data_IF_318356053513
#
_entry.id   IF_318356053513
#
_cell.length_a   1.000
_cell.length_b   1.000
_cell.length_c   1.000
_cell.angle_alpha   90.00
_cell.angle_beta   90.00
_cell.angle_gamma   90.00
#
_symmetry.space_group_name_H-M   'P 1'
#
loop_
_entity.id
_entity.type
_entity.pdbx_description
1 polymer ?
#
# COMPACT_ATOMS: atom_id res chain seq x y z
N UNK A 1 64.31 36.89 2.12
CA UNK A 1 63.18 36.17 1.58
C UNK A 1 62.24 35.23 1.99
N UNK A 2 62.99 34.26 2.85
CA UNK A 2 62.43 33.27 3.63
C UNK A 2 61.23 33.32 4.82
N UNK A 3 61.62 34.54 5.40
CA UNK A 3 60.27 35.27 6.08
C UNK A 3 59.39 36.07 5.25
N UNK A 4 59.04 36.69 4.34
CA UNK A 4 58.45 37.33 3.32
C UNK A 4 57.22 36.01 2.59
N UNK A 5 57.95 34.68 2.69
CA UNK A 5 57.40 33.88 2.00
C UNK A 5 56.46 33.08 3.37
N UNK A 6 57.26 32.94 4.24
CA UNK A 6 56.72 31.80 4.87
C UNK A 6 55.07 33.01 5.76
N UNK A 7 55.42 34.20 5.75
CA UNK A 7 54.18 35.18 6.04
C UNK A 7 53.30 35.10 4.63
N UNK A 8 53.73 34.73 3.28
CA UNK A 8 52.56 35.24 2.22
C UNK A 8 51.86 33.58 2.47
N UNK A 9 52.81 32.52 3.04
CA UNK A 9 51.77 31.43 3.10
C UNK A 9 50.91 31.31 4.16
N UNK A 10 50.85 32.04 5.44
CA UNK A 10 50.11 32.28 6.69
C UNK A 10 48.96 32.78 5.92
N UNK A 11 49.22 34.28 5.50
CA UNK A 11 48.17 35.09 4.80
C UNK A 11 47.20 33.79 3.66
N UNK A 12 47.38 33.45 3.06
CA UNK A 12 46.97 32.51 1.92
C UNK A 12 46.22 31.26 2.40
N UNK A 13 46.63 30.49 3.66
CA UNK A 13 46.17 29.52 4.59
C UNK A 13 45.01 30.77 4.95
N UNK A 14 45.15 31.63 5.97
CA UNK A 14 44.46 32.61 6.30
C UNK A 14 42.62 32.41 5.36
N UNK A 15 43.32 33.03 4.77
CA UNK A 15 42.47 33.36 2.98
C UNK A 15 41.51 32.50 2.93
N UNK A 16 42.40 30.70 2.62
CA UNK A 16 41.65 29.84 2.02
C UNK A 16 40.98 29.61 3.25
N UNK A 17 41.29 29.29 4.35
CA UNK A 17 40.04 28.74 5.90
C UNK A 17 38.86 29.78 6.15
N UNK A 18 39.10 31.34 5.40
CA UNK A 18 38.09 32.23 5.48
C UNK A 18 36.73 31.66 4.24
N UNK A 19 37.37 31.48 3.18
CA UNK A 19 36.71 31.13 2.46
C UNK A 19 36.41 29.69 2.18
N UNK A 20 36.73 28.65 3.00
CA UNK A 20 36.42 27.43 2.66
C UNK A 20 35.36 27.70 4.52
N UNK A 21 35.14 28.22 5.52
CA UNK A 21 34.38 29.07 6.43
C UNK A 21 33.07 29.33 5.53
N UNK A 22 33.36 30.50 4.70
CA UNK A 22 32.44 31.03 3.95
C UNK A 22 31.56 30.07 3.16
N UNK A 23 32.12 29.31 2.23
CA UNK A 23 31.42 27.95 1.35
C UNK A 23 30.47 26.97 2.72
N UNK A 24 31.50 26.44 3.38
CA UNK A 24 30.57 26.07 4.24
C UNK A 24 29.21 26.34 4.97
N UNK A 25 29.59 27.13 5.68
CA UNK A 25 28.12 27.93 5.56
C UNK A 25 27.31 28.27 4.94
N UNK A 26 27.54 29.05 3.82
CA UNK A 26 26.73 29.12 2.52
C UNK A 26 25.83 27.73 2.25
N UNK A 27 26.71 26.76 2.22
CA UNK A 27 26.55 25.14 1.77
C UNK A 27 24.97 24.95 2.78
N UNK A 28 25.45 24.91 4.22
CA UNK A 28 24.78 24.62 5.35
C UNK A 28 23.30 25.49 5.26
N UNK A 29 23.08 26.68 5.04
CA UNK A 29 21.96 27.86 4.71
C UNK A 29 21.48 26.73 4.00
N UNK A 30 21.88 27.08 2.37
CA UNK A 30 21.18 26.57 1.43
C UNK A 30 20.47 25.11 1.49
N UNK A 31 20.94 24.40 2.36
CA UNK A 31 20.54 22.56 2.80
C UNK A 31 19.48 22.85 3.32
N UNK A 32 19.56 23.89 4.45
CA UNK A 32 18.69 24.23 5.66
C UNK A 32 17.74 24.92 4.82
N UNK A 33 17.60 25.85 4.01
CA UNK A 33 16.68 26.56 3.38
C UNK A 33 15.83 25.19 2.34
N UNK A 34 16.33 24.67 1.72
CA UNK A 34 15.94 23.58 0.94
C UNK A 34 15.01 22.75 1.66
N UNK A 35 15.42 22.19 2.85
CA UNK A 35 14.45 21.24 3.65
C UNK A 35 13.81 22.03 4.09
N UNK A 36 13.58 23.07 4.86
CA UNK A 36 12.61 24.22 4.69
C UNK A 36 11.49 24.25 4.31
N UNK A 37 11.70 24.94 2.94
CA UNK A 37 11.04 24.69 1.66
C UNK A 37 10.13 23.20 1.40
N UNK A 38 11.14 22.29 1.30
CA UNK A 38 10.56 21.35 1.10
C UNK A 38 9.59 20.65 2.43
N UNK A 39 10.08 21.30 3.58
CA UNK A 39 8.50 20.39 4.47
C UNK A 39 7.53 21.29 4.36
N UNK A 40 7.78 22.46 3.99
CA UNK A 40 6.70 23.66 3.79
C UNK A 40 5.46 22.80 2.78
N UNK A 41 6.07 22.19 1.84
CA UNK A 41 5.71 21.73 0.46
C UNK A 41 4.88 20.72 1.04
N UNK A 42 5.72 19.48 1.78
CA UNK A 42 4.94 18.81 2.53
C UNK A 42 3.90 18.50 3.56
N UNK A 43 3.93 19.82 4.31
CA UNK A 43 2.84 20.38 5.39
C UNK A 43 1.71 20.54 4.33
N UNK A 44 1.64 21.11 3.25
CA UNK A 44 0.64 21.56 2.66
C UNK A 44 -0.20 20.23 1.77
N UNK A 45 0.48 19.29 1.38
CA UNK A 45 0.47 18.47 0.92
C UNK A 45 -0.53 17.46 2.02
N UNK A 46 0.22 17.33 2.93
CA UNK A 46 -0.20 16.10 4.11
C UNK A 46 -1.89 17.07 4.40
N UNK A 47 -2.13 18.21 4.47
CA UNK A 47 -3.50 18.43 4.41
C UNK A 47 -4.45 18.44 3.77
N UNK A 48 -4.08 17.60 2.15
CA UNK A 48 -4.79 17.29 1.39
C UNK A 48 -5.05 16.13 1.21
N UNK A 49 -3.98 15.14 2.05
CA UNK A 49 -3.88 13.62 1.90
C UNK A 49 -5.14 13.32 2.99
N UNK A 50 -5.22 14.41 4.12
CA UNK A 50 -6.63 14.56 4.46
C UNK A 50 -7.93 14.27 4.12
N UNK A 51 -7.95 15.02 2.91
CA UNK A 51 -9.23 15.04 2.25
C UNK A 51 -9.60 13.44 1.28
N UNK A 52 -8.10 13.22 0.68
CA UNK A 52 -8.27 11.68 -0.30
C UNK A 52 -8.66 10.85 1.06
N UNK A 53 -8.50 10.84 2.32
CA UNK A 53 -8.46 9.91 3.25
C UNK A 53 -10.10 9.56 3.66
N UNK A 54 -11.25 11.13 3.43
CA UNK A 54 -12.37 10.98 3.61
C UNK A 54 -13.03 10.89 2.50
N UNK A 55 -12.59 11.06 1.12
CA UNK A 55 -13.49 10.99 -0.32
C UNK A 55 -13.88 9.83 -1.07
N UNK A 56 -15.12 10.23 -1.09
CA UNK A 56 -16.07 9.10 -1.74
C UNK A 56 -15.38 8.28 -2.52
N UNK A 57 -15.48 7.28 -2.63
CA UNK A 57 -15.36 6.27 -3.77
C UNK A 57 -15.23 6.71 -5.23
N UNK A 58 -15.99 7.33 -6.01
CA UNK A 58 -15.90 7.90 -7.10
C UNK A 58 -15.29 8.86 -7.16
N UNK A 59 -14.72 9.81 -6.02
CA UNK A 59 -14.06 10.97 -6.32
C UNK A 59 -12.54 10.95 -6.14
N UNK A 60 -12.40 9.78 -5.24
CA UNK A 60 -11.07 9.42 -4.77
C UNK A 60 -10.02 9.46 -5.81
N UNK A 61 -9.84 8.94 -6.79
CA UNK A 61 -9.06 8.82 -8.54
C UNK A 61 -8.73 10.36 -8.79
N UNK A 62 -9.95 11.19 -8.58
CA UNK A 62 -9.40 12.72 -8.90
C UNK A 62 -8.45 13.21 -7.64
N UNK A 63 -9.27 13.28 -6.29
CA UNK A 63 -9.04 14.08 -5.37
C UNK A 63 -7.37 13.58 -5.33
N UNK A 64 -6.98 12.49 -5.26
CA UNK A 64 -5.63 11.54 -5.43
C UNK A 64 -4.31 12.71 -6.20
N UNK A 65 -5.29 12.17 -8.03
CA UNK A 65 -4.04 12.78 -8.73
C UNK A 65 -3.81 13.99 -8.42
N UNK A 66 -5.01 15.37 -8.02
CA UNK A 66 -4.40 16.51 -7.23
C UNK A 66 -3.71 16.84 -6.63
N UNK A 67 -3.57 15.96 -5.57
CA UNK A 67 -2.08 15.76 -4.46
C UNK A 67 -0.97 15.68 -5.36
N UNK A 68 -1.46 14.54 -5.68
CA UNK A 68 -0.02 13.99 -6.26
C UNK A 68 0.51 15.18 -7.64
N UNK A 69 0.03 15.41 -8.16
CA UNK A 69 -0.10 16.65 -9.27
C UNK A 69 1.10 17.82 -8.55
N UNK A 70 0.17 18.46 -7.41
CA UNK A 70 0.72 19.41 -6.10
C UNK A 70 1.93 19.04 -5.92
N UNK A 71 2.36 17.56 -5.36
CA UNK A 71 3.45 17.42 -4.46
C UNK A 71 4.47 17.50 -6.09
N UNK A 72 4.32 17.09 -7.11
CA UNK A 72 5.22 16.79 -7.82
C UNK A 72 5.84 18.25 -8.77
N UNK A 73 4.54 19.15 -8.97
CA UNK A 73 4.63 20.37 -9.30
C UNK A 73 5.77 21.53 -8.18
N UNK A 74 5.35 21.48 -6.87
CA UNK A 74 6.12 21.64 -5.74
C UNK A 74 8.00 20.85 -6.03
N UNK A 75 7.51 19.76 -5.77
CA UNK A 75 9.47 19.18 -6.09
C UNK A 75 10.20 19.75 -7.43
N UNK A 76 9.16 19.56 -8.69
CA UNK A 76 9.92 20.17 -9.52
C UNK A 76 10.63 21.55 -9.37
N UNK A 77 8.84 22.37 -8.88
CA UNK A 77 9.84 23.87 -8.56
C UNK A 77 11.14 24.13 -7.56
N UNK A 78 11.22 23.07 -6.51
CA UNK A 78 12.44 23.35 -5.84
C UNK A 78 13.96 22.13 -6.04
N UNK A 79 13.26 21.47 -7.04
CA UNK A 79 14.60 21.05 -7.58
C UNK A 79 15.26 21.95 -8.55
N UNK A 80 14.51 22.77 -9.44
CA UNK A 80 15.07 24.35 -10.20
C UNK A 80 15.85 24.85 -9.49
N UNK A 81 15.70 25.21 -8.37
CA UNK A 81 16.16 26.25 -7.02
C UNK A 81 16.98 25.41 -6.67
N UNK A 82 17.35 24.18 -6.35
CA UNK A 82 18.38 23.37 -5.53
C UNK A 82 18.48 22.28 -6.10
N UNK A 83 18.97 22.34 -8.09
CA UNK A 83 19.47 21.20 -8.49
C UNK A 83 20.37 20.21 -8.07
N UNK A 84 21.84 20.77 -7.43
CA UNK A 84 22.58 19.69 -6.91
C UNK A 84 21.75 18.79 -5.87
N UNK A 85 21.16 19.08 -5.16
CA UNK A 85 20.38 18.87 -3.96
C UNK A 85 19.01 18.05 -4.20
N UNK A 86 18.32 18.12 -4.71
CA UNK A 86 17.45 17.61 -4.79
C UNK A 86 16.98 17.16 -6.13
N UNK A 87 18.13 16.18 -6.59
CA UNK A 87 18.35 14.77 -7.84
C UNK A 87 17.16 13.87 -7.12
N UNK A 88 16.25 13.00 -8.66
CA UNK A 88 16.45 12.05 -8.80
C UNK A 88 17.20 11.12 -8.25
N UNK A 89 17.05 9.67 -6.89
CA UNK A 89 17.25 8.89 -6.59
C UNK A 89 18.64 8.97 -5.94
N UNK A 90 19.18 10.24 -5.93
CA UNK A 90 20.29 10.69 -4.46
C UNK A 90 19.93 9.61 -3.52
N UNK A 91 18.73 9.23 -2.88
CA UNK A 91 19.25 8.62 -1.38
C UNK A 91 20.05 7.07 -1.84
N UNK A 92 19.07 6.36 -2.79
CA UNK A 92 19.82 5.14 -3.26
C UNK A 92 21.06 5.09 -4.01
N UNK A 93 21.56 5.96 -4.76
CA UNK A 93 22.77 6.37 -4.68
C UNK A 93 23.68 6.63 -3.91
N UNK A 94 23.30 7.51 -2.99
CA UNK A 94 24.34 8.21 -1.76
C UNK A 94 24.51 6.09 -1.32
N UNK A 95 23.55 5.98 -0.84
CA UNK A 95 23.40 4.25 -0.30
C UNK A 95 24.71 3.35 -0.79
N UNK A 96 24.62 3.26 -2.03
CA UNK A 96 25.30 2.63 -3.05
C UNK A 96 26.54 2.81 -2.86
N UNK A 97 27.08 4.50 -2.96
CA UNK A 97 28.56 4.92 -2.59
C UNK A 97 28.98 4.52 -1.69
N UNK A 98 28.16 4.68 -0.26
CA UNK A 98 28.28 4.61 1.07
C UNK A 98 28.59 2.99 1.32
N UNK A 99 28.20 2.12 0.74
CA UNK A 99 28.31 0.60 0.58
C UNK A 99 29.65 0.36 -0.44
N UNK A 100 29.75 0.87 -1.26
CA UNK A 100 31.08 0.48 -1.81
C UNK A 100 32.53 0.71 -1.24
N UNK A 101 32.05 2.22 -0.47
CA UNK A 101 33.17 2.42 0.52
C UNK A 101 33.42 1.85 1.56
N UNK A 102 32.24 1.13 1.62
CA UNK A 102 32.55 -0.04 3.25
C UNK A 102 31.97 0.83 4.73
N UNK A 103 31.39 2.00 3.96
CA UNK A 103 30.69 2.84 5.34
C UNK A 103 29.23 2.44 5.52
N UNK A 104 28.96 1.29 4.41
CA UNK A 104 27.48 0.75 4.87
C UNK A 104 27.76 -0.81 4.42
N UNK A 105 26.60 -1.27 5.44
CA UNK A 105 26.57 -2.91 4.52
C UNK A 105 25.90 -2.80 3.79
N UNK A 106 26.40 -4.00 3.24
CA UNK A 106 26.12 -4.10 1.71
C UNK A 106 24.62 -5.09 1.32
N UNK A 107 24.56 -6.39 2.66
CA UNK A 107 23.24 -6.79 2.30
C UNK A 107 22.04 -5.70 2.44
N UNK A 108 22.09 -5.18 3.53
CA UNK A 108 21.51 -3.91 3.93
C UNK A 108 21.06 -2.89 2.97
N UNK A 109 22.02 -2.75 2.33
CA UNK A 109 21.79 -1.57 1.03
C UNK A 109 21.22 -2.71 -0.37
N UNK A 110 21.27 -3.35 -0.24
CA UNK A 110 20.61 -4.20 -1.36
C UNK A 110 19.19 -4.33 -0.91
N UNK A 111 18.91 -4.78 0.55
CA UNK A 111 17.19 -4.46 0.53
C UNK A 111 16.59 -3.64 0.44
N UNK A 112 17.45 -2.48 0.71
CA UNK A 112 16.99 -0.96 0.43
C UNK A 112 17.03 -0.19 -1.01
N UNK A 113 17.07 -1.20 -1.74
CA UNK A 113 17.53 -1.08 -3.20
C UNK A 113 16.06 -1.94 -3.69
N UNK A 114 15.85 -2.72 -3.38
CA UNK A 114 14.30 -3.78 -3.66
C UNK A 114 13.26 -3.07 -3.41
N UNK A 115 13.34 -2.21 -2.30
CA UNK A 115 12.03 -1.77 -1.71
C UNK A 115 12.38 0.01 -2.10
N UNK A 116 13.22 0.73 -2.77
CA UNK A 116 13.17 1.54 -3.23
C UNK A 116 12.53 1.81 -4.85
N UNK A 117 13.11 0.34 -5.42
CA UNK A 117 12.74 -0.48 -6.79
C UNK A 117 10.98 -0.42 -6.41
N UNK A 118 10.25 -1.16 -5.97
CA UNK A 118 9.36 -1.61 -5.51
C UNK A 118 8.52 0.25 -5.11
N UNK A 119 9.14 0.84 -4.15
CA UNK A 119 8.37 2.40 -4.18
C UNK A 119 7.91 3.00 -5.69
N UNK A 120 9.21 2.62 -6.45
CA UNK A 120 9.14 3.77 -7.49
C UNK A 120 8.37 2.80 -8.56
N UNK A 121 7.96 1.82 -8.67
CA UNK A 121 7.36 1.00 -9.69
C UNK A 121 5.38 1.16 -9.00
N UNK A 122 5.79 1.44 -7.80
CA UNK A 122 4.27 1.34 -7.41
C UNK A 122 3.62 3.09 -7.51
N UNK A 123 4.70 4.24 -7.68
CA UNK A 123 4.22 5.82 -7.55
C UNK A 123 4.13 5.54 -8.89
N UNK A 124 5.51 5.10 -9.99
CA UNK A 124 4.53 5.17 -11.22
C UNK A 124 2.82 4.94 -11.97
N UNK A 125 3.51 3.59 -11.80
CA UNK A 125 1.97 2.70 -12.45
C UNK A 125 1.10 3.39 -11.64
N UNK A 126 0.73 3.56 -10.25
CA UNK A 126 -0.78 3.84 -9.85
C UNK A 126 -0.65 5.10 -9.37
N UNK A 127 0.16 5.54 -9.16
CA UNK A 127 0.15 7.47 -7.98
C UNK A 127 0.40 8.37 -9.17
N UNK A 128 1.52 8.31 -10.13
CA UNK A 128 1.71 9.24 -11.03
C UNK A 128 0.76 8.97 -12.26
N UNK A 129 1.08 7.49 -13.28
CA UNK A 129 0.35 7.51 -14.73
C UNK A 129 -1.05 7.56 -14.39
N UNK A 130 -2.06 7.70 -13.66
CA UNK A 130 -3.63 7.93 -14.00
C UNK A 130 -4.09 6.54 -13.66
N UNK A 131 -3.03 4.88 -13.86
CA UNK A 131 -3.71 3.86 -13.37
C UNK A 131 -4.03 3.56 -12.35
N UNK A 132 -4.50 4.43 -11.50
CA UNK A 132 -4.84 3.70 -10.60
C UNK A 132 -6.71 3.95 -10.62
N UNK A 133 -6.59 2.94 -10.24
CA UNK A 133 -8.14 2.01 -9.92
C UNK A 133 -8.17 0.88 -8.97
N UNK A 134 -8.35 1.15 -7.55
CA UNK A 134 -8.32 0.11 -6.98
C UNK A 134 -8.97 -0.68 -6.65
N UNK A 135 -8.77 -1.90 -6.50
CA UNK A 135 -9.93 -3.02 -6.59
C UNK A 135 -10.52 -3.24 -5.29
N UNK A 136 -9.73 -2.96 -4.49
CA UNK A 136 -10.48 -2.88 -3.25
C UNK A 136 -10.40 -1.60 -2.64
N UNK A 137 -11.46 -0.61 -1.57
CA UNK A 137 -11.56 0.76 -1.31
C UNK A 137 -12.50 0.78 -0.61
N UNK A 138 -11.29 1.28 0.87
CA UNK A 138 -12.06 1.71 2.21
C UNK A 138 -11.19 2.19 3.36
N UNK A 139 -12.50 3.12 4.17
CA UNK A 139 -11.48 3.83 5.16
C UNK A 139 -12.30 3.68 6.25
N UNK A 140 -11.20 3.86 7.41
CA UNK A 140 -11.70 3.75 8.90
C UNK A 140 -10.35 4.34 10.06
N UNK A 141 -10.87 4.52 10.99
CA UNK A 141 -9.95 5.17 11.82
C UNK A 141 -8.70 6.57 11.64
N UNK A 142 -9.25 7.22 10.65
CA UNK A 142 -8.39 8.43 10.05
C UNK A 142 -7.64 8.07 9.06
N UNK A 143 -7.77 6.30 8.13
CA UNK A 143 -6.49 6.29 7.21
C UNK A 143 -8.00 5.71 6.24
N UNK A 144 -7.05 5.37 4.38
CA UNK A 144 -7.69 4.96 3.71
C UNK A 144 -7.18 3.90 3.20
N UNK A 145 -7.15 2.68 2.60
CA UNK A 145 -6.80 1.46 2.60
C UNK A 145 -6.95 1.34 1.42
N UNK A 146 -6.49 0.94 0.17
CA UNK A 146 -6.80 0.92 -0.92
C UNK A 146 -5.73 -0.53 -1.32
N UNK A 147 -6.52 -1.36 -1.98
CA UNK A 147 -5.71 -2.80 -2.60
C UNK A 147 -5.80 -1.98 -4.28
N UNK A 148 -4.47 -1.98 -4.53
CA UNK A 148 -4.20 -1.06 -6.20
C UNK A 148 -4.00 -2.27 -7.45
N UNK A 149 -3.44 -3.29 -6.64
CA UNK A 149 -3.52 -4.98 -7.70
C UNK A 149 -3.25 -5.94 -6.58
N UNK A 150 -3.91 -7.14 -7.51
CA UNK A 150 -3.96 -8.76 -6.86
C UNK A 150 -3.38 -9.01 -7.90
N UNK A 151 -2.45 -10.15 -7.76
CA UNK A 151 -1.93 -10.79 -8.69
C UNK A 151 -1.38 -12.27 -8.35
N UNK A 152 -1.05 -13.57 -9.02
CA UNK A 152 -0.61 -14.52 -8.58
C UNK A 152 0.80 -14.68 -8.19
N UNK A 153 1.19 -15.12 -6.99
CA UNK A 153 2.63 -15.12 -6.75
C UNK A 153 2.74 -16.51 -6.30
N UNK A 154 3.93 -17.05 -6.29
CA UNK A 154 4.67 -18.08 -5.64
C UNK A 154 5.58 -17.62 -5.02
N UNK A 155 5.29 -18.47 -3.30
CA UNK A 155 6.62 -17.97 -2.28
C UNK A 155 6.57 -19.56 -1.12
N UNK A 156 7.56 -19.65 -1.08
CA UNK A 156 7.91 -21.13 -0.71
C UNK A 156 7.77 -22.14 -1.30
N UNK A 157 7.82 -22.06 -2.96
CA UNK A 157 6.67 -22.95 -3.52
C UNK A 157 5.24 -23.03 -3.14
N UNK A 158 4.29 -23.13 -2.25
CA UNK A 158 3.40 -22.40 -2.37
C UNK A 158 2.71 -21.02 -3.18
N UNK A 159 1.40 -21.44 -4.08
CA UNK A 159 0.71 -20.38 -4.95
C UNK A 159 -0.08 -19.69 -3.85
N UNK A 160 0.06 -18.33 -4.15
CA UNK A 160 -1.13 -17.74 -3.71
C UNK A 160 -1.44 -16.22 -3.98
N UNK A 161 -1.74 -15.14 -3.57
CA UNK A 161 -2.28 -14.24 -3.96
C UNK A 161 -1.18 -13.11 -3.32
N UNK A 162 -0.84 -12.10 -4.21
CA UNK A 162 0.02 -10.66 -3.61
C UNK A 162 -1.18 -9.65 -3.92
N UNK A 163 -0.94 -8.69 -2.95
CA UNK A 163 -2.27 -7.38 -2.99
C UNK A 163 -1.07 -6.47 -2.78
N UNK A 164 -0.79 -5.44 -3.91
CA UNK A 164 -0.09 -4.32 -3.53
C UNK A 164 -1.33 -3.12 -2.76
N UNK A 165 -0.85 -2.46 -1.80
CA UNK A 165 -1.42 -1.92 -1.65
C UNK A 165 -0.78 -0.21 -0.92
N UNK A 166 -2.10 0.76 -0.72
CA UNK A 166 -1.28 1.84 -0.59
C UNK A 166 -2.38 2.64 0.67
N UNK A 167 -2.19 3.28 1.55
CA UNK A 167 -2.90 3.22 2.29
C UNK A 167 -2.57 5.21 2.52
N UNK A 168 -3.77 5.62 2.54
CA UNK A 168 -3.44 7.32 2.97
C UNK A 168 -4.00 7.63 4.30
N UNK A 169 -3.20 8.52 4.98
CA UNK A 169 -3.56 9.09 6.00
C UNK A 169 -2.43 8.20 7.30
N UNK A 170 -1.43 7.56 6.46
CA UNK A 170 -0.75 6.31 7.34
C UNK A 170 -0.28 7.31 8.13
N UNK A 171 -0.12 6.91 9.51
CA UNK A 171 0.78 7.53 10.37
C UNK A 171 2.05 6.58 10.18
N UNK A 172 3.30 6.82 11.07
CA UNK A 172 4.39 5.60 11.18
C UNK A 172 4.17 4.38 11.61
N UNK A 173 4.70 3.40 11.19
CA UNK A 173 4.08 2.32 11.31
C UNK A 173 3.85 1.85 12.74
N UNK A 174 4.83 2.09 13.54
CA UNK A 174 4.97 2.18 14.73
C UNK A 174 3.55 2.45 15.59
N UNK A 175 2.99 3.16 14.90
CA UNK A 175 1.43 3.78 15.02
C UNK A 175 0.40 2.81 14.67
N UNK A 176 0.49 1.96 13.20
CA UNK A 176 -0.06 1.29 12.71
C UNK A 176 -0.06 -0.43 13.04
N UNK A 177 -1.24 -0.60 13.74
CA UNK A 177 -1.29 -2.37 13.87
C UNK A 177 -2.56 -2.93 13.13
N UNK A 178 -2.35 -3.45 11.96
CA UNK A 178 -3.11 -3.99 11.20
C UNK A 178 -2.88 -5.78 11.94
N UNK A 179 -4.94 -6.41 12.08
CA UNK A 179 -4.87 -7.30 13.59
C UNK A 179 -5.19 -8.58 12.77
N UNK A 180 -5.91 -8.19 11.73
CA UNK A 180 -6.63 -10.03 10.80
C UNK A 180 -7.06 -8.96 9.71
N UNK A 181 -6.92 -9.80 8.21
CA UNK A 181 -7.85 -9.87 7.50
C UNK A 181 -8.71 -11.16 7.29
N UNK A 182 -9.95 -10.78 7.69
CA UNK A 182 -10.86 -12.13 7.18
C UNK A 182 -11.63 -12.04 6.07
N UNK A 183 -11.32 -12.82 5.50
CA UNK A 183 -11.76 -13.35 4.46
C UNK A 183 -13.18 -14.57 3.93
N UNK A 184 -14.36 -13.84 3.88
CA UNK A 184 -15.67 -14.99 3.81
C UNK A 184 -15.61 -15.38 2.46
N UNK A 185 -15.69 -16.57 1.92
CA UNK A 185 -15.74 -16.64 0.69
C UNK A 185 -17.31 -17.37 0.48
N UNK A 186 -18.24 -16.60 -0.54
CA UNK A 186 -19.43 -17.39 -0.99
C UNK A 186 -19.30 -18.26 -1.99
N UNK A 187 -19.46 -19.65 -1.35
CA UNK A 187 -19.56 -20.55 -2.51
C UNK A 187 -21.15 -21.20 -3.09
N UNK A 188 -21.12 -21.16 -4.59
CA UNK A 188 -22.41 -21.94 -4.49
C UNK A 188 -22.34 -23.21 -4.42
N UNK A 189 -23.18 -24.17 -4.54
CA UNK A 189 -23.08 -26.00 -4.25
C UNK A 189 -24.49 -26.35 -4.73
N UNK A 190 -24.36 -26.77 -6.96
CA UNK A 190 -25.46 -26.99 -7.06
C UNK A 190 -25.87 -28.56 -7.01
N UNK A 191 -25.30 -29.31 -6.55
CA UNK A 191 -25.46 -30.66 -5.63
C UNK A 191 -25.18 -31.23 -4.34
N UNK A 192 -25.41 -30.24 -3.71
CA UNK A 192 -25.07 -31.13 -2.06
C UNK A 192 -26.38 -32.30 -1.99
N UNK A 193 -26.39 -33.45 -2.51
CA UNK A 193 -27.17 -34.20 -1.70
C UNK A 193 -27.02 -34.45 -0.20
N UNK A 194 -28.05 -34.01 0.54
CA UNK A 194 -28.25 -34.17 1.90
C UNK A 194 -28.66 -35.76 2.30
N UNK A 195 -27.59 -36.15 3.32
CA UNK A 195 -28.06 -37.53 4.11
C UNK A 195 -29.39 -36.94 5.40
N UNK A 196 -30.61 -36.42 4.85
CA UNK A 196 -31.48 -35.86 5.59
C UNK A 196 -32.67 -35.40 5.18
N UNK A 197 -33.94 -35.13 5.71
CA UNK A 197 -34.83 -34.61 5.09
C UNK A 197 -35.03 -33.67 4.46
N UNK A 198 -34.12 -32.95 3.54
CA UNK A 198 -34.04 -31.70 2.54
C UNK A 198 -33.85 -31.74 1.22
N UNK A 199 -33.81 -32.67 1.14
CA UNK A 199 -33.48 -32.51 -0.77
C UNK A 199 -33.87 -31.28 -1.02
N UNK A 200 -32.90 -30.56 -2.40
CA UNK A 200 -33.10 -29.97 -3.33
C UNK A 200 -33.18 -28.51 -3.00
N UNK A 201 -32.53 -27.81 -2.24
CA UNK A 201 -31.81 -26.33 -2.28
C UNK A 201 -29.92 -26.35 -1.87
N UNK A 202 -30.37 -25.15 -2.94
CA UNK A 202 -28.66 -25.00 -3.15
C UNK A 202 -28.28 -24.38 -1.66
N UNK A 203 -27.82 -24.90 -1.09
CA UNK A 203 -26.99 -24.15 0.31
C UNK A 203 -25.87 -23.78 -0.10
N UNK A 204 -25.70 -21.95 -0.34
CA UNK A 204 -24.35 -21.50 -0.40
C UNK A 204 -23.56 -21.28 1.11
N UNK A 205 -22.18 -21.68 1.33
CA UNK A 205 -21.71 -21.77 2.43
C UNK A 205 -20.49 -20.80 2.81
N UNK A 206 -20.53 -20.68 3.65
CA UNK A 206 -19.32 -19.81 4.09
C UNK A 206 -18.37 -20.09 4.44
N UNK A 207 -17.15 -20.16 3.71
CA UNK A 207 -15.72 -20.30 4.68
C UNK A 207 -14.79 -19.22 4.56
N UNK A 208 -14.46 -19.09 5.65
CA UNK A 208 -14.14 -18.14 6.60
C UNK A 208 -12.34 -18.25 6.62
N UNK A 209 -11.45 -17.39 6.32
CA UNK A 209 -10.45 -17.43 6.11
C UNK A 209 -9.83 -15.93 7.34
N UNK A 210 -9.04 -16.59 8.46
CA UNK A 210 -8.06 -15.11 9.09
C UNK A 210 -6.36 -15.37 8.79
N UNK A 211 -6.11 -14.04 8.62
CA UNK A 211 -4.60 -13.83 8.21
C UNK A 211 -4.31 -12.92 9.32
N UNK A 212 -3.80 -13.31 10.51
CA UNK A 212 -2.87 -12.85 11.39
C UNK A 212 -1.66 -13.02 11.73
N UNK A 213 -0.79 -12.03 11.86
CA UNK A 213 -1.13 -10.85 12.38
C UNK A 213 -1.10 -10.23 10.72
N UNK A 214 -2.13 -9.24 10.31
CA UNK A 214 -2.39 -9.10 8.80
C UNK A 214 -1.77 -7.62 8.64
N UNK A 215 -0.70 -7.34 9.09
CA UNK A 215 0.90 -6.49 8.59
C UNK A 215 1.01 -6.76 7.18
N UNK A 216 1.08 -6.00 6.23
CA UNK A 216 1.85 -6.43 5.05
C UNK A 216 3.47 -6.54 4.81
N UNK A 217 4.05 -7.59 4.28
CA UNK A 217 4.95 -8.31 4.12
C UNK A 217 6.27 -7.18 4.30
N UNK A 218 5.77 -6.13 3.25
CA UNK A 218 6.26 -4.82 3.23
C UNK A 218 5.70 -4.22 3.49
N UNK A 219 6.04 -2.87 4.53
CA UNK A 219 5.47 -1.89 4.39
C UNK A 219 6.41 -0.37 4.57
N UNK A 220 6.21 0.34 3.58
CA UNK A 220 6.86 1.58 3.79
C UNK A 220 6.44 3.00 4.08
N UNK A 221 6.26 3.07 5.04
CA UNK A 221 5.45 4.26 5.25
C UNK A 221 6.37 5.85 5.95
N UNK A 222 7.37 5.90 5.33
CA UNK A 222 8.08 6.71 4.94
C UNK A 222 9.32 7.10 3.88
N UNK A 223 8.55 6.97 2.63
CA UNK A 223 8.67 6.83 1.55
C UNK A 223 9.03 8.44 0.87
N UNK A 224 8.42 9.32 1.32
CA UNK A 224 9.28 10.18 1.02
C UNK A 224 10.28 11.13 1.28
N UNK A 225 10.86 10.32 2.52
CA UNK A 225 12.28 10.52 2.87
C UNK A 225 13.32 10.26 1.69
N UNK A 226 12.78 9.16 1.12
CA UNK A 226 13.59 8.66 0.14
C UNK A 226 13.59 9.07 -1.42
N UNK A 227 11.98 9.13 -1.65
CA UNK A 227 11.72 9.77 -3.07
C UNK A 227 10.68 10.91 -2.82
N UNK A 228 11.55 12.17 -2.98
CA UNK A 228 10.78 13.37 -2.52
C UNK A 228 9.38 13.52 -3.51
N UNK A 229 9.44 13.28 -4.49
CA UNK A 229 8.11 13.07 -5.43
C UNK A 229 6.71 12.18 -4.84
N UNK A 230 7.03 11.25 -3.75
CA UNK A 230 6.53 10.07 -2.94
C UNK A 230 5.30 11.32 -2.14
N UNK A 231 4.01 11.30 -2.16
CA UNK A 231 3.65 12.81 -1.33
C UNK A 231 3.54 11.82 0.41
N UNK A 232 3.75 12.86 1.13
CA UNK A 232 3.56 12.58 2.55
C UNK A 232 2.46 11.75 3.02
N UNK A 233 2.75 10.97 4.10
CA UNK A 233 1.05 10.66 4.92
C UNK A 233 0.66 9.68 3.73
N UNK A 234 1.24 9.38 3.07
CA UNK A 234 0.93 7.78 1.76
C UNK A 234 1.95 6.99 2.48
N UNK A 235 1.65 5.77 2.62
CA UNK A 235 2.53 4.41 2.64
C UNK A 235 2.21 3.61 1.25
N UNK A 236 2.61 2.58 0.78
CA UNK A 236 3.21 1.61 -0.25
C UNK A 236 3.53 0.43 1.08
N UNK A 237 2.95 -1.21 0.35
CA UNK A 237 2.80 -2.23 0.94
C UNK A 237 2.38 -3.32 0.25
N UNK A 238 3.20 -4.28 0.44
CA UNK A 238 2.34 -5.80 -0.06
C UNK A 238 2.21 -6.66 1.03
N UNK A 239 0.77 -7.58 0.22
CA UNK A 239 0.74 -8.51 1.22
C UNK A 239 1.19 -9.38 0.61
N UNK A 240 1.65 -11.45 0.45
CA UNK A 240 2.45 -11.88 0.12
C UNK A 240 1.67 -13.40 0.91
N UNK A 241 1.39 -13.99 0.23
CA UNK A 241 1.16 -15.31 0.49
C UNK A 241 -0.73 -15.29 0.75
N UNK A 242 -1.67 -13.87 0.77
CA UNK A 242 -2.51 -14.53 0.47
C UNK A 242 -3.57 -15.52 -0.37
N UNK A 243 -4.20 -16.59 0.61
CA UNK A 243 -4.84 -17.66 0.10
C UNK A 243 -5.90 -17.24 -1.41
N UNK A 244 -5.13 -17.82 -2.44
CA UNK A 244 -5.76 -18.11 -3.09
C UNK A 244 -7.68 -18.37 -3.27
N UNK A 245 -8.50 -17.67 -4.18
CA UNK A 245 -10.08 -17.95 -3.72
C UNK A 245 -10.26 -19.48 -3.99
N UNK A 246 -11.11 -20.17 -3.58
CA UNK A 246 -11.88 -21.44 -4.18
C UNK A 246 -12.18 -21.24 -5.74
N UNK A 247 -12.34 -22.40 -6.36
CA UNK A 247 -12.93 -21.98 -7.56
C UNK A 247 -14.43 -21.82 -8.23
N UNK A 248 -15.04 -21.99 -7.09
CA UNK A 248 -16.25 -21.56 -7.41
C UNK A 248 -17.01 -20.52 -6.50
N UNK A 249 -15.85 -19.83 -5.44
CA UNK A 249 -16.25 -18.38 -5.30
C UNK A 249 -16.69 -17.82 -6.08
N UNK A 250 -17.02 -16.90 -6.10
CA UNK A 250 -18.04 -15.79 -7.47
C UNK A 250 -17.96 -14.21 -6.46
N UNK A 251 -18.29 -14.59 -5.19
CA UNK A 251 -18.46 -13.46 -4.51
C UNK A 251 -17.86 -13.34 -3.21
N UNK A 252 -16.83 -12.52 -2.62
CA UNK A 252 -16.34 -12.82 -1.68
C UNK A 252 -16.62 -11.76 -0.20
N UNK A 253 -16.75 -11.59 0.93
CA UNK A 253 -16.82 -10.27 1.81
C UNK A 253 -14.94 -10.61 2.86
N UNK A 254 -14.92 -9.38 2.69
CA UNK A 254 -13.15 -9.16 3.26
C UNK A 254 -13.23 -7.75 4.38
N UNK A 255 -12.45 -8.84 5.26
CA UNK A 255 -12.80 -7.72 6.43
C UNK A 255 -11.38 -7.18 7.11
N UNK A 256 -10.92 -6.05 7.20
CA UNK A 256 -9.44 -5.57 7.65
C UNK A 256 -9.88 -4.94 8.89
N UNK A 257 -9.06 -5.70 10.34
CA UNK A 257 -8.92 -5.12 11.41
C UNK A 257 -8.01 -4.78 11.83
N UNK A 258 -8.01 -3.71 13.05
CA UNK A 258 -6.66 -3.48 13.38
C UNK A 258 -6.88 -1.87 14.64
N UNK A 259 -5.90 -0.96 14.54
CA UNK A 259 -5.95 0.08 15.45
C UNK A 259 -4.85 1.22 15.03
N UNK A 260 -5.33 2.35 15.14
CA UNK A 260 -4.05 3.25 15.12
C UNK A 260 -3.76 4.30 16.01
N UNK A 261 -2.37 4.11 16.67
CA UNK A 261 -2.60 5.17 17.70
C UNK A 261 -2.35 6.37 17.50
N UNK A 262 -3.44 7.16 18.27
CA UNK A 262 -3.33 8.69 18.54
C UNK A 262 -2.18 9.24 18.94
N UNK A 263 -1.57 10.62 18.86
CA UNK A 263 -0.67 11.80 19.34
C UNK A 263 -1.03 11.10 20.64
N UNK A 264 -2.10 11.56 21.08
CA UNK A 264 -2.44 11.57 22.59
C UNK A 264 -2.26 10.33 23.29
N UNK A 265 -1.79 9.18 22.53
CA UNK A 265 -1.38 7.25 22.96
C UNK A 265 -3.06 7.06 23.35
N UNK A 266 -4.03 7.52 22.30
CA UNK A 266 -5.51 6.70 22.33
C UNK A 266 -5.34 5.87 21.41
N UNK A 267 -5.70 4.01 21.50
CA UNK A 267 -6.27 3.38 20.21
C UNK A 267 -7.59 4.08 19.42
N UNK A 268 -7.37 4.22 18.54
CA UNK A 268 -8.90 3.94 17.52
C UNK A 268 -8.76 3.10 16.72
N UNK A 269 -9.73 2.39 16.64
CA UNK A 269 -10.19 1.31 15.83
C UNK A 269 -10.44 1.67 14.28
N UNK A 270 -9.84 0.59 13.40
CA UNK A 270 -9.74 0.51 12.24
C UNK A 270 -10.66 -1.00 12.17
N UNK A 271 -11.59 -0.58 10.99
CA UNK A 271 -12.67 -1.85 10.25
C UNK A 271 -12.95 -1.14 9.38
N UNK A 272 -12.32 -1.77 8.13
CA UNK A 272 -12.87 -1.89 6.76
C UNK A 272 -13.52 -3.21 6.63
N UNK A 273 -14.33 -2.69 5.98
CA UNK A 273 -15.23 -3.94 5.36
C UNK A 273 -16.13 -3.83 3.66
N UNK A 274 -15.33 -4.78 2.77
CA UNK A 274 -15.75 -4.83 1.79
C UNK A 274 -16.20 -5.67 1.36
N UNK A 275 -17.87 -5.43 1.25
CA UNK A 275 -19.19 -6.80 1.04
C UNK A 275 -19.21 -6.88 -0.55
N UNK A 276 -19.23 -8.25 -1.01
CA UNK A 276 -20.07 -8.31 -2.61
C UNK A 276 -18.90 -7.88 -3.34
N UNK A 277 -17.23 -8.48 -3.00
CA UNK A 277 -16.49 -8.46 -3.78
C UNK A 277 -16.48 -9.47 -4.82
N UNK A 278 -16.47 -9.41 -6.04
CA UNK A 278 -16.57 -9.97 -7.35
C UNK A 278 -15.17 -10.67 -7.48
N UNK A 279 -14.83 -11.71 -7.31
CA UNK A 279 -13.84 -12.86 -7.70
C UNK A 279 -13.22 -12.57 -8.92
N UNK A 280 -11.85 -12.41 -9.36
CA UNK A 280 -11.65 -12.60 -10.61
C UNK A 280 -10.87 -13.77 -10.86
N UNK A 281 -11.32 -14.34 -12.04
CA UNK A 281 -10.74 -15.92 -12.12
C UNK A 281 -9.39 -16.41 -11.74
N UNK A 282 -8.66 -15.24 -11.95
CA UNK A 282 -7.29 -15.29 -12.37
C UNK A 282 -7.02 -15.05 -10.60
N UNK A 283 -7.94 -15.10 -9.55
CA UNK A 283 -7.23 -15.43 -8.14
C UNK A 283 -7.80 -16.53 -7.46
N UNK A 284 -8.64 -17.26 -8.02
CA UNK A 284 -9.32 -18.65 -7.84
C UNK A 284 -8.04 -19.87 -7.85
N UNK A 285 -7.80 -20.22 -7.19
CA UNK A 285 -7.21 -21.71 -6.82
C UNK A 285 -7.62 -22.85 -8.02
N UNK A 286 -6.84 -23.94 -8.37
CA UNK A 286 -7.21 -24.95 -9.01
C UNK A 286 -8.25 -25.98 -7.89
N UNK A 287 -8.99 -25.98 -8.54
CA UNK A 287 -10.65 -27.67 -7.99
C UNK A 287 -9.68 -28.24 -7.45
N UNK A 288 -10.21 -29.03 -5.82
CA UNK A 288 -9.46 -29.94 -5.17
C UNK A 288 -8.46 -28.75 -4.02
N UNK A 289 -8.39 -27.56 -4.33
CA UNK A 289 -7.37 -26.79 -3.23
C UNK A 289 -7.98 -26.28 -2.15
N UNK A 290 -6.77 -26.17 -1.22
CA UNK A 290 -6.81 -25.86 0.25
C UNK A 290 -8.32 -25.06 0.81
N UNK A 291 -9.19 -25.47 0.45
CA UNK A 291 -10.34 -25.07 0.86
C UNK A 291 -11.70 -26.38 0.99
N UNK A 292 -11.39 -27.41 0.05
CA UNK A 292 -12.10 -28.61 0.39
C UNK A 292 -12.26 -29.15 1.56
N UNK A 293 -11.58 -28.68 2.52
CA UNK A 293 -11.11 -29.83 3.59
C UNK A 293 -12.23 -28.52 4.92
N UNK A 294 -12.27 -27.31 4.79
CA UNK A 294 -12.82 -26.40 5.52
C UNK A 294 -14.30 -26.17 6.23
N UNK A 295 -14.58 -26.04 7.63
CA UNK A 295 -15.88 -26.19 7.80
C UNK A 295 -17.06 -25.35 6.87
N UNK A 296 -17.62 -26.03 6.48
CA UNK A 296 -19.17 -25.28 6.01
C UNK A 296 -20.07 -25.07 6.47
N UNK A 297 -20.10 -23.68 6.81
CA UNK A 297 -21.36 -23.45 7.63
C UNK A 297 -22.68 -23.01 6.52
N UNK A 298 -23.58 -23.83 6.85
CA UNK A 298 -24.91 -23.71 5.95
C UNK A 298 -25.67 -22.02 6.72
N UNK A 299 -25.61 -20.91 5.62
CA UNK A 299 -25.93 -19.97 6.20
C UNK A 299 -27.96 -19.92 5.94
N UNK A 300 -27.98 -19.31 6.78
CA UNK A 300 -29.71 -18.80 6.36
C UNK A 300 -29.93 -17.63 5.74
N UNK A 301 -31.40 -17.58 5.37
CA UNK A 301 -31.57 -16.44 4.37
C UNK A 301 -31.39 -15.17 4.32
N UNK A 302 -31.15 -14.78 5.99
CA UNK A 302 -31.37 -13.59 6.29
C UNK A 302 -29.50 -13.16 6.03
N UNK A 303 -28.94 -13.88 6.29
CA UNK A 303 -27.30 -13.87 6.42
C UNK A 303 -26.96 -13.80 4.96
N UNK A 304 -27.36 -14.69 4.22
CA UNK A 304 -27.30 -14.62 2.41
C UNK A 304 -27.35 -13.13 1.95
N UNK A 305 -28.65 -12.80 2.31
CA UNK A 305 -28.91 -11.62 2.11
C UNK A 305 -27.63 -10.35 2.79
N UNK A 306 -27.20 -10.12 3.71
CA UNK A 306 -26.31 -9.52 4.57
C UNK A 306 -25.27 -9.54 3.77
N UNK A 307 -24.77 -11.18 3.68
CA UNK A 307 -23.70 -11.79 2.45
C UNK A 307 -23.83 -10.83 0.96
N UNK A 308 -24.91 -10.65 0.49
CA UNK A 308 -25.26 -9.97 -0.91
C UNK A 308 -25.37 -11.19 -1.97
N UNK A 309 -26.02 -12.50 -1.56
CA UNK A 309 -26.70 -13.11 -2.46
C UNK A 309 -27.68 -12.57 -2.40
N UNK A 310 -28.56 -12.77 -3.53
CA UNK A 310 -30.29 -12.24 -3.63
C UNK A 310 -30.33 -13.25 -3.78
N UNK A 311 -31.06 -13.65 -2.99
CA UNK A 311 -31.83 -15.33 -2.90
C UNK A 311 -33.21 -14.93 -4.44
N UNK A 312 -33.49 -14.43 -4.88
CA UNK A 312 -34.27 -14.45 -6.21
C UNK A 312 -33.41 -14.40 -7.18
N UNK A 313 -32.39 -13.85 -7.29
CA UNK A 313 -31.38 -14.24 -8.47
C UNK A 313 -30.56 -15.41 -9.10
N UNK A 314 -31.48 -16.70 -8.33
CA UNK A 314 -30.24 -18.13 -8.49
C UNK A 314 -31.94 -19.04 -8.71
N UNK A 315 -33.01 -18.69 -7.91
CA UNK A 315 -33.89 -19.07 -8.79
C UNK A 315 -34.17 -19.57 -10.15
N UNK A 316 -34.36 -18.41 -10.68
CA UNK A 316 -34.01 -18.45 -12.36
C UNK A 316 -33.41 -19.34 -12.87
N UNK A 317 -31.56 -19.64 -12.48
CA UNK A 317 -30.77 -20.28 -12.98
C UNK A 317 -31.20 -22.08 -12.59
N UNK A 318 -31.85 -22.28 -11.76
CA UNK A 318 -32.22 -23.59 -11.04
C UNK A 318 -33.52 -24.03 -12.36
N UNK A 319 -33.87 -23.17 -13.22
CA UNK A 319 -35.28 -23.22 -14.16
C UNK A 319 -34.40 -23.74 -15.50
N UNK A 320 -33.93 -24.89 -15.52
CA UNK A 320 -33.38 -24.97 -16.72
C UNK A 320 -35.33 -25.31 -17.87
N UNK A 321 -35.08 -25.47 -19.19
CA UNK A 321 -36.20 -25.30 -19.98
C UNK A 321 -36.75 -26.43 -20.04
N UNK A 322 -37.41 -27.10 -19.62
CA UNK A 322 -38.52 -28.38 -19.81
C UNK A 322 -38.43 -29.22 -21.24
N UNK A 323 -37.83 -29.53 -21.31
CA UNK A 323 -37.60 -30.18 -22.70
C UNK A 323 -38.95 -30.81 -22.94
N UNK A 324 -40.14 -30.36 -23.25
CA UNK A 324 -41.37 -31.14 -23.76
C UNK A 324 -40.90 -32.28 -24.58
N UNK A 325 -41.19 -33.01 -24.24
CA UNK A 325 -41.62 -34.44 -24.71
C UNK A 325 -43.02 -34.72 -25.41
#
# INVERSE_FOLDING_TARGET
>A
MKNLLAFALAIGAIAAGAIFLIFSTQDRAEDAEMHAALRDLQLEVLRQVGIVVHSPDDKVAYDRQQVVRKNMEGVEALRKKYPARLKPDRFIEEMEAKAKAGEKDKAKTAEYRIRYDYAKEIFSNYLKDGAYKPVLTGNSGGIRFDVVSVKRAVEGGQEGLRWDVIIWGSPPKEQLQLSNIEIKNVIHFPDLETTGKRKGQPKRTVVTVNLSPAMPYVLLDKTWEWFPEWPIGVAAGYYQGVPMFDSRTDRANITLTGQVRSLGGSMVPVEIEWKHVKIDGSWKGAPGGQWDDKTIEPLNDEDLKEQGADPAEFDEASAAPDEKK
#
